data_IF_653152068043
#
_entry.id   IF_653152068043
#
_cell.length_a   1.000
_cell.length_b   1.000
_cell.length_c   1.000
_cell.angle_alpha   90.00
_cell.angle_beta   90.00
_cell.angle_gamma   90.00
#
_symmetry.space_group_name_H-M   'P 1'
#
loop_
_entity.id
_entity.type
_entity.pdbx_description
1 polymer ?
#
# COMPACT_ATOMS: atom_id res chain seq x y z
N UNK A 1 -2.68 -6.61 -16.02
CA UNK A 1 -2.10 -6.94 -17.41
C UNK A 1 -2.87 -5.56 -18.05
N UNK A 2 -4.33 -5.25 -18.17
CA UNK A 2 -4.27 -3.75 -18.81
C UNK A 2 -3.46 -2.24 -18.22
N UNK A 3 -3.66 -2.65 -16.58
CA UNK A 3 -2.24 -1.50 -16.08
C UNK A 3 -0.79 -1.27 -17.09
N UNK A 4 -0.23 -2.50 -16.97
CA UNK A 4 0.76 -2.85 -17.42
C UNK A 4 0.80 -2.14 -18.96
N UNK A 5 0.04 -2.58 -19.94
CA UNK A 5 -0.07 -2.02 -21.29
C UNK A 5 -0.15 -0.50 -21.13
N UNK A 6 -0.40 -0.28 -20.29
CA UNK A 6 -0.91 1.61 -20.09
C UNK A 6 0.31 2.24 -20.10
N UNK A 7 0.86 1.94 -18.55
CA UNK A 7 2.68 2.54 -18.26
C UNK A 7 3.36 1.82 -19.19
N UNK A 8 3.71 1.11 -19.58
CA UNK A 8 4.77 0.61 -21.01
C UNK A 8 4.29 1.59 -22.12
N UNK A 9 3.33 1.48 -22.94
CA UNK A 9 2.63 2.77 -23.42
C UNK A 9 3.12 3.94 -23.79
N UNK A 10 2.72 4.55 -22.30
CA UNK A 10 3.32 5.89 -21.93
C UNK A 10 4.36 6.16 -21.67
N UNK A 11 5.03 5.14 -20.87
CA UNK A 11 6.41 5.96 -21.18
C UNK A 11 7.70 4.93 -22.02
N UNK A 12 7.46 4.51 -22.74
CA UNK A 12 8.12 4.23 -23.87
C UNK A 12 7.47 4.87 -25.05
N UNK A 13 6.31 4.65 -25.43
CA UNK A 13 6.21 5.09 -26.70
C UNK A 13 5.70 6.60 -26.55
N UNK A 14 5.42 7.25 -25.64
CA UNK A 14 5.28 8.62 -25.93
C UNK A 14 6.65 9.68 -25.39
N UNK A 15 7.35 8.85 -23.78
CA UNK A 15 7.86 9.72 -22.81
C UNK A 15 9.18 9.79 -23.59
N UNK A 16 9.81 8.45 -23.46
CA UNK A 16 11.49 8.05 -24.38
C UNK A 16 11.24 9.02 -25.75
N UNK A 17 10.83 8.85 -26.70
CA UNK A 17 10.76 9.66 -27.89
C UNK A 17 11.18 10.81 -27.85
N UNK A 18 10.10 11.57 -27.18
CA UNK A 18 9.88 13.35 -26.60
C UNK A 18 11.53 13.29 -26.01
N UNK A 19 11.46 12.76 -25.39
CA UNK A 19 12.48 13.52 -24.03
C UNK A 19 14.37 13.04 -25.07
N UNK A 20 14.53 12.35 -25.85
CA UNK A 20 15.46 11.83 -27.00
C UNK A 20 15.53 13.12 -27.80
N UNK A 21 14.57 13.47 -28.17
CA UNK A 21 14.38 14.53 -29.38
C UNK A 21 14.28 15.86 -29.03
N UNK A 22 13.95 16.24 -27.48
CA UNK A 22 14.11 17.62 -27.00
C UNK A 22 14.82 18.02 -26.41
N UNK A 23 16.46 17.06 -25.76
CA UNK A 23 17.17 17.46 -24.64
C UNK A 23 18.55 17.73 -25.44
N UNK A 24 18.74 18.55 -26.82
CA UNK A 24 20.27 18.82 -27.24
C UNK A 24 20.92 19.30 -26.91
N UNK A 25 20.70 19.59 -25.23
CA UNK A 25 22.20 20.17 -24.32
C UNK A 25 22.16 19.38 -23.02
N UNK A 26 21.70 18.51 -22.84
CA UNK A 26 22.13 17.93 -21.54
C UNK A 26 22.89 16.47 -21.72
N UNK A 27 23.92 16.00 -21.26
CA UNK A 27 24.79 14.79 -21.24
C UNK A 27 23.54 13.79 -20.23
N UNK A 28 23.04 12.90 -21.17
CA UNK A 28 22.61 11.88 -20.57
C UNK A 28 23.61 11.08 -19.97
N UNK A 29 24.14 11.00 -18.60
CA UNK A 29 24.53 10.12 -18.05
C UNK A 29 25.00 8.82 -18.55
N UNK A 30 23.86 7.83 -18.57
CA UNK A 30 24.03 6.83 -19.38
C UNK A 30 24.32 6.48 -21.10
N UNK A 31 24.75 7.99 -21.86
CA UNK A 31 25.18 7.71 -23.04
C UNK A 31 26.84 8.55 -22.95
N UNK A 32 27.48 8.94 -21.89
CA UNK A 32 28.99 9.33 -21.45
C UNK A 32 29.52 8.70 -22.40
N UNK A 33 30.14 8.80 -23.54
CA UNK A 33 31.00 8.45 -24.40
C UNK A 33 30.78 7.98 -25.76
N UNK A 34 29.45 8.24 -25.91
CA UNK A 34 29.03 8.21 -27.60
C UNK A 34 28.99 9.41 -28.00
N UNK A 35 29.77 10.29 -27.78
CA UNK A 35 30.15 11.31 -28.72
C UNK A 35 30.20 11.66 -30.26
N UNK A 36 29.56 12.24 -31.28
CA UNK A 36 28.67 13.14 -31.32
C UNK A 36 27.30 12.01 -31.04
N UNK A 37 26.58 12.31 -29.54
CA UNK A 37 25.12 11.75 -29.82
C UNK A 37 24.19 11.72 -31.21
N UNK A 38 24.30 12.42 -31.84
CA UNK A 38 22.94 12.95 -32.85
C UNK A 38 23.54 12.66 -34.16
N UNK A 39 24.96 11.35 -34.15
CA UNK A 39 25.55 10.61 -35.10
C UNK A 39 24.53 9.24 -35.48
N UNK A 40 24.43 8.81 -36.42
CA UNK A 40 24.37 6.84 -36.52
C UNK A 40 25.85 6.51 -36.67
N UNK A 41 26.08 5.58 -35.50
CA UNK A 41 25.02 4.76 -35.22
C UNK A 41 25.24 5.09 -33.35
N UNK A 42 25.77 6.00 -33.10
CA UNK A 42 25.83 6.58 -31.67
C UNK A 42 24.35 6.56 -31.38
N UNK A 43 23.40 7.25 -31.50
CA UNK A 43 22.09 7.75 -31.24
C UNK A 43 21.04 6.60 -31.11
N UNK A 44 21.26 5.58 -32.37
CA UNK A 44 20.37 4.34 -31.82
C UNK A 44 20.73 3.82 -31.00
N UNK A 45 21.99 3.38 -30.56
CA UNK A 45 22.80 3.30 -29.63
C UNK A 45 22.27 3.42 -28.15
N UNK A 46 22.62 4.91 -28.06
CA UNK A 46 21.95 5.78 -27.13
C UNK A 46 20.40 5.12 -26.90
N UNK A 47 19.53 5.34 -27.60
CA UNK A 47 18.05 5.16 -27.53
C UNK A 47 17.70 3.84 -27.00
N UNK A 48 18.46 2.66 -27.40
CA UNK A 48 18.19 1.22 -27.39
C UNK A 48 18.87 1.28 -25.49
N UNK A 49 20.20 1.70 -25.12
CA UNK A 49 20.23 1.86 -23.56
C UNK A 49 19.19 2.66 -22.84
N UNK A 50 18.72 3.61 -23.12
CA UNK A 50 17.69 3.89 -22.81
C UNK A 50 16.31 3.81 -22.61
N UNK A 51 15.54 3.11 -23.12
CA UNK A 51 14.53 2.20 -23.42
C UNK A 51 15.12 1.12 -22.87
N UNK A 52 15.94 0.27 -22.14
CA UNK A 52 16.23 -1.18 -21.39
C UNK A 52 16.98 0.10 -19.88
N UNK A 53 17.01 0.97 -19.54
CA UNK A 53 16.91 1.24 -18.72
C UNK A 53 15.50 1.84 -17.95
N UNK A 54 14.74 2.54 -18.90
CA UNK A 54 13.14 2.97 -18.01
C UNK A 54 12.41 1.40 -18.21
N UNK A 55 12.80 0.17 -19.13
CA UNK A 55 12.00 -0.80 -18.96
C UNK A 55 12.62 -1.35 -17.61
N UNK A 56 13.69 -1.85 -17.21
CA UNK A 56 13.72 -2.16 -16.45
C UNK A 56 13.85 -1.41 -14.77
N UNK A 57 13.45 0.09 -14.78
CA UNK A 57 12.97 0.84 -13.68
C UNK A 57 11.48 0.49 -13.28
N UNK A 58 10.89 0.61 -14.97
CA UNK A 58 9.31 0.42 -14.48
C UNK A 58 9.26 -0.97 -13.91
N UNK A 59 9.87 -2.00 -14.61
CA UNK A 59 9.61 -3.25 -13.84
C UNK A 59 9.67 -3.19 -12.55
N UNK A 60 11.09 -2.67 -12.18
CA UNK A 60 11.32 -2.84 -10.76
C UNK A 60 10.19 -2.28 -9.61
N UNK A 61 9.95 -1.27 -9.92
CA UNK A 61 8.81 -0.49 -9.25
C UNK A 61 7.53 -0.87 -9.47
N UNK A 62 7.17 -1.68 -10.32
CA UNK A 62 6.12 -2.30 -10.39
C UNK A 62 6.10 -3.66 -9.75
N UNK A 63 6.65 -4.51 -9.64
CA UNK A 63 7.20 -5.33 -8.82
C UNK A 63 7.08 -5.08 -7.45
N UNK A 64 7.45 -4.04 -6.91
CA UNK A 64 7.82 -3.59 -5.72
C UNK A 64 6.20 -3.04 -5.16
N UNK A 65 5.43 -2.07 -5.98
CA UNK A 65 4.14 -1.95 -5.42
C UNK A 65 3.35 -3.25 -5.52
N UNK A 66 3.39 -3.93 -6.45
CA UNK A 66 1.93 -5.18 -6.23
C UNK A 66 2.70 -5.79 -5.10
N UNK A 67 3.65 -6.32 -4.89
CA UNK A 67 4.46 -7.33 -3.62
C UNK A 67 3.56 -5.74 -2.58
N UNK A 68 4.12 -4.95 -2.25
CA UNK A 68 3.41 -4.20 -1.12
C UNK A 68 2.18 -4.73 -1.10
N UNK A 69 1.29 -4.15 -2.08
CA UNK A 69 -0.10 -4.18 -2.42
C UNK A 69 -0.82 -5.60 -1.86
N UNK A 70 -0.03 -6.53 -2.18
CA UNK A 70 -0.50 -8.05 -2.12
C UNK A 70 0.02 -8.31 -0.43
N UNK A 71 1.08 -7.95 0.29
CA UNK A 71 1.17 -7.99 1.32
C UNK A 71 -0.31 -7.51 2.47
N UNK A 72 -0.16 -6.35 1.83
CA UNK A 72 -1.39 -5.50 2.78
C UNK A 72 -2.78 -6.32 2.68
N UNK A 73 -2.84 -6.95 1.28
CA UNK A 73 -3.87 -7.46 0.84
C UNK A 73 -4.32 -8.94 1.60
N UNK A 74 -2.80 -9.53 2.11
CA UNK A 74 -2.92 -10.98 2.46
C UNK A 74 -3.27 -10.65 3.71
N UNK A 75 -2.49 -9.69 4.58
CA UNK A 75 -2.61 -9.39 6.14
C UNK A 75 -4.12 -8.96 6.24
N UNK A 76 -4.60 -8.24 5.36
CA UNK A 76 -6.17 -7.51 5.74
C UNK A 76 -7.20 -9.13 5.51
N UNK A 77 -6.96 -9.71 4.56
CA UNK A 77 -7.69 -10.86 4.50
C UNK A 77 -7.23 -11.87 5.69
N UNK A 78 -6.23 -12.39 6.59
CA UNK A 78 -6.05 -12.72 7.67
C UNK A 78 -6.89 -12.34 8.90
N UNK A 79 -6.92 -10.86 9.15
CA UNK A 79 -8.01 -10.23 9.72
C UNK A 79 -9.27 -10.88 9.63
N UNK A 80 -9.99 -10.80 7.99
CA UNK A 80 -11.04 -10.89 7.94
C UNK A 80 -11.61 -12.54 8.17
N UNK A 81 -10.24 -13.61 8.03
CA UNK A 81 -10.79 -15.18 8.31
C UNK A 81 -10.75 -15.10 9.97
N UNK A 82 -10.04 -14.28 10.00
CA UNK A 82 -10.00 -14.45 11.69
C UNK A 82 -11.39 -13.88 12.66
N UNK A 83 -11.93 -12.70 11.45
CA UNK A 83 -13.55 -12.34 12.18
C UNK A 83 -14.15 -13.58 11.78
N UNK A 84 -14.24 -14.03 10.75
CA UNK A 84 -15.20 -15.03 10.29
C UNK A 84 -14.99 -16.63 11.61
N UNK A 85 -13.52 -17.03 11.69
CA UNK A 85 -13.45 -17.89 12.73
C UNK A 85 -14.16 -18.30 14.35
N UNK A 86 -14.11 -16.33 14.53
CA UNK A 86 -14.95 -15.71 15.74
C UNK A 86 -16.42 -16.09 15.27
N UNK A 87 -16.76 -15.55 14.96
CA UNK A 87 -18.10 -15.36 14.68
C UNK A 87 -18.66 -16.83 14.68
N UNK A 88 -17.96 -17.60 13.76
CA UNK A 88 -18.40 -19.42 13.84
C UNK A 88 -18.19 -19.55 15.83
N UNK A 89 -17.37 -19.55 16.06
CA UNK A 89 -17.00 -19.35 17.36
C UNK A 89 -18.06 -19.29 18.26
N UNK A 90 -18.39 -18.03 17.75
CA UNK A 90 -19.30 -17.54 18.87
C UNK A 90 -20.66 -18.43 18.96
N UNK A 91 -20.82 -19.19 17.62
CA UNK A 91 -22.52 -20.34 17.58
C UNK A 91 -22.00 -21.47 18.66
N UNK A 92 -20.56 -21.67 18.62
CA UNK A 92 -20.58 -22.98 19.25
C UNK A 92 -20.37 -22.64 20.54
N UNK A 93 -20.23 -21.19 20.95
CA UNK A 93 -19.99 -20.79 22.72
C UNK A 93 -21.65 -20.79 23.21
N UNK A 94 -22.57 -20.69 22.55
CA UNK A 94 -23.96 -20.47 23.12
C UNK A 94 -24.57 -21.94 22.92
N UNK A 95 -23.92 -23.22 21.87
CA UNK A 95 -24.75 -24.16 22.18
C UNK A 95 -23.89 -25.03 22.36
N UNK A 96 -23.09 -25.24 23.16
CA UNK A 96 -21.87 -26.47 23.59
C UNK A 96 -22.66 -26.24 25.27
N UNK A 97 -23.62 -27.22 25.36
CA UNK A 97 -23.60 -27.87 26.99
C UNK A 97 -22.23 -27.95 27.75
N UNK A 98 -22.62 -28.09 28.96
CA UNK A 98 -21.00 -28.21 29.61
C UNK A 98 -20.16 -29.48 29.67
N UNK A 99 -19.94 -30.16 28.88
CA UNK A 99 -19.13 -31.18 28.41
C UNK A 99 -17.46 -30.98 28.10
N UNK A 100 -16.81 -31.95 28.89
CA UNK A 100 -15.22 -31.78 28.76
C UNK A 100 -14.56 -32.14 27.14
N UNK A 101 -15.34 -32.30 26.69
CA UNK A 101 -15.28 -32.81 25.15
C UNK A 101 -15.19 -31.27 24.32
N UNK A 102 -16.57 -30.92 24.52
CA UNK A 102 -16.85 -29.38 23.77
C UNK A 102 -15.77 -28.51 24.53
N UNK A 103 -15.16 -28.50 26.05
CA UNK A 103 -13.92 -27.29 26.50
C UNK A 103 -13.38 -27.81 26.07
N UNK A 104 -12.51 -28.58 25.59
CA UNK A 104 -11.70 -29.21 25.21
C UNK A 104 -11.52 -28.55 23.79
N UNK A 105 -12.56 -28.71 22.71
CA UNK A 105 -12.64 -28.25 21.59
C UNK A 105 -12.57 -26.64 21.22
N UNK A 106 -13.29 -26.23 22.30
CA UNK A 106 -13.22 -24.46 22.54
C UNK A 106 -12.06 -24.43 22.31
N UNK A 107 -10.90 -24.33 23.97
CA UNK A 107 -9.46 -24.50 24.07
C UNK A 107 -8.74 -24.34 22.64
N UNK A 108 -9.09 -25.36 22.20
CA UNK A 108 -7.91 -25.78 20.63
C UNK A 108 -8.09 -24.58 19.71
N UNK A 109 -9.46 -24.10 19.70
CA UNK A 109 -9.96 -22.87 18.73
C UNK A 109 -9.31 -21.87 19.29
N UNK A 110 -9.82 -21.45 20.51
CA UNK A 110 -8.68 -20.22 21.16
C UNK A 110 -7.34 -20.56 20.79
N UNK A 111 -6.58 -21.45 21.00
CA UNK A 111 -5.13 -21.93 20.77
C UNK A 111 -4.93 -20.82 19.35
N UNK A 112 -5.64 -21.51 18.68
CA UNK A 112 -5.30 -21.17 16.89
C UNK A 112 -5.52 -19.61 16.81
N UNK A 113 -6.61 -19.32 17.12
CA UNK A 113 -7.16 -17.83 16.63
C UNK A 113 -6.07 -17.12 17.75
N UNK A 114 -5.24 -16.99 18.57
CA UNK A 114 -4.56 -16.76 19.29
C UNK A 114 -3.13 -16.25 18.67
N UNK A 115 -2.85 -17.53 18.24
CA UNK A 115 -1.87 -17.85 17.09
C UNK A 115 -1.61 -16.83 16.27
N UNK A 116 -2.76 -16.98 14.99
CA UNK A 116 -2.82 -16.84 14.30
C UNK A 116 -2.98 -15.14 13.99
N UNK A 117 -3.86 -14.44 15.45
CA UNK A 117 -3.84 -13.43 15.46
C UNK A 117 -2.76 -12.34 16.15
N UNK A 118 -1.55 -12.99 16.48
CA UNK A 118 -0.17 -12.70 17.07
C UNK A 118 0.67 -12.98 15.76
N UNK A 119 0.41 -13.66 14.85
CA UNK A 119 1.03 -13.53 13.62
C UNK A 119 0.72 -12.81 12.68
N UNK A 120 -0.74 -12.33 12.56
CA UNK A 120 -1.37 -11.15 11.72
C UNK A 120 -0.52 -9.77 12.08
N UNK A 121 -0.71 -9.84 13.79
CA UNK A 121 -0.06 -8.06 14.14
C UNK A 121 1.56 -8.33 14.10
N UNK A 122 2.22 -9.34 14.13
CA UNK A 122 3.62 -9.42 13.64
C UNK A 122 3.98 -9.00 12.33
N UNK A 123 3.02 -9.37 11.36
CA UNK A 123 3.10 -9.05 9.62
C UNK A 123 2.73 -8.05 9.68
N UNK A 124 2.17 -7.36 10.17
CA UNK A 124 1.60 -5.70 10.16
C UNK A 124 2.86 -4.97 11.04
N UNK A 125 3.51 -5.10 12.06
CA UNK A 125 5.15 -4.83 12.70
C UNK A 125 6.12 -4.72 11.23
N UNK A 126 5.84 -5.78 10.73
CA UNK A 126 7.41 -6.57 9.98
C UNK A 126 6.79 -5.49 8.18
N UNK A 127 5.49 -5.13 8.07
CA UNK A 127 4.88 -4.43 6.82
C UNK A 127 5.75 -3.02 7.44
N UNK A 128 4.97 -2.29 8.23
CA UNK A 128 5.21 -1.07 8.52
C UNK A 128 7.15 -1.11 8.72
N UNK A 129 8.07 -1.94 9.27
CA UNK A 129 8.98 -2.04 9.84
C UNK A 129 9.87 -1.52 8.11
N UNK A 130 9.86 -2.27 7.18
CA UNK A 130 10.17 -2.81 5.97
C UNK A 130 9.69 -1.35 5.00
N UNK A 131 8.27 -1.07 4.98
CA UNK A 131 8.17 -0.10 3.56
C UNK A 131 7.81 1.55 4.50
N UNK A 132 7.42 1.58 5.67
CA UNK A 132 7.17 2.76 6.48
C UNK A 132 7.61 4.20 5.28
N UNK A 133 9.24 3.96 5.54
CA UNK A 133 9.93 4.77 4.69
C UNK A 133 9.90 5.31 3.45
N UNK A 134 10.02 3.80 2.92
CA UNK A 134 9.63 3.76 1.21
C UNK A 134 8.48 4.84 0.66
N UNK A 135 7.25 4.24 1.40
CA UNK A 135 5.84 4.77 1.26
C UNK A 135 5.52 6.66 1.85
N UNK A 136 6.29 6.46 2.87
CA UNK A 136 6.75 8.03 3.34
C UNK A 136 7.52 9.40 2.55
N UNK A 137 8.39 8.83 1.72
CA UNK A 137 9.16 9.45 0.34
C UNK A 137 8.17 9.03 -1.00
N UNK A 138 7.76 8.18 -1.21
CA UNK A 138 6.75 7.96 -2.38
C UNK A 138 5.79 9.08 -2.15
N UNK A 139 5.27 9.27 -0.88
CA UNK A 139 4.40 10.55 -0.53
C UNK A 139 4.68 11.86 -0.66
N UNK A 140 6.05 11.96 -0.44
CA UNK A 140 6.70 13.31 -0.33
C UNK A 140 6.72 13.63 -1.95
N UNK A 141 7.13 12.96 -2.31
CA UNK A 141 7.67 12.81 -4.27
C UNK A 141 6.99 13.30 -4.78
N UNK A 142 5.20 12.59 -4.53
CA UNK A 142 4.09 12.68 -5.29
C UNK A 142 3.93 14.23 -4.97
N UNK A 143 3.42 14.66 -3.60
CA UNK A 143 2.81 15.99 -2.89
C UNK A 143 3.79 17.09 -4.03
N UNK A 144 5.15 16.15 -4.36
CA UNK A 144 6.07 17.90 -4.88
C UNK A 144 5.56 18.05 -5.84
N UNK A 145 5.91 16.67 -6.83
CA UNK A 145 5.10 16.06 -8.30
C UNK A 145 3.81 17.18 -8.70
N UNK A 146 3.12 17.13 -7.93
CA UNK A 146 1.36 17.99 -7.39
C UNK A 146 1.86 19.23 -7.87
N UNK A 147 2.71 19.47 -6.59
CA UNK A 147 3.05 21.25 -6.79
C UNK A 147 3.39 21.91 -7.61
N UNK A 148 4.52 21.06 -8.50
CA UNK A 148 4.86 21.41 -9.56
C UNK A 148 4.31 21.55 -10.72
N UNK A 149 3.05 20.51 -10.93
CA UNK A 149 2.21 20.31 -11.99
C UNK A 149 1.04 21.41 -12.44
N UNK A 150 1.01 21.89 -11.19
CA UNK A 150 -0.08 23.42 -11.19
C UNK A 150 0.29 24.62 -11.32
N UNK A 151 1.60 25.24 -11.17
CA UNK A 151 2.80 25.86 -11.14
C UNK A 151 2.72 26.22 -12.37
N UNK A 152 3.76 24.99 -13.53
CA UNK A 152 4.22 24.79 -14.45
C UNK A 152 2.75 24.98 -15.78
N UNK A 153 4.06 25.64 -17.51
CA UNK A 153 2.82 25.99 -17.91
C UNK A 153 2.15 24.81 -18.62
N UNK A 154 0.75 24.80 -19.27
CA UNK A 154 -0.21 23.92 -19.63
C UNK A 154 0.65 22.58 -20.92
N UNK A 155 1.59 23.53 -21.44
CA UNK A 155 2.00 22.44 -22.62
C UNK A 155 3.05 21.47 -22.01
N UNK A 156 3.98 22.30 -20.64
CA UNK A 156 4.53 20.80 -20.10
C UNK A 156 3.73 20.20 -19.19
N UNK A 157 2.90 20.47 -18.25
CA UNK A 157 1.87 19.60 -17.97
C UNK A 157 1.18 18.74 -18.43
N UNK A 158 0.80 18.95 -19.74
CA UNK A 158 0.13 17.83 -20.22
C UNK A 158 1.41 16.66 -20.68
N UNK A 159 2.89 17.01 -21.13
CA UNK A 159 3.27 15.62 -20.91
C UNK A 159 3.51 14.88 -19.66
N UNK A 160 3.10 15.55 -18.96
CA UNK A 160 3.74 14.80 -17.08
C UNK A 160 2.12 14.40 -16.53
N UNK A 161 1.19 14.75 -17.36
CA UNK A 161 0.21 13.71 -16.66
C UNK A 161 -0.18 12.58 -16.69
N UNK A 162 0.16 11.91 -17.70
CA UNK A 162 0.21 10.43 -17.29
C UNK A 162 1.04 9.96 -16.15
N UNK A 163 2.46 10.38 -15.89
CA UNK A 163 3.28 10.29 -14.98
C UNK A 163 2.27 10.82 -12.98
N UNK A 164 1.95 12.07 -13.38
CA UNK A 164 0.88 12.24 -12.00
C UNK A 164 -0.09 11.46 -11.92
N UNK A 165 -1.36 11.19 -12.66
CA UNK A 165 -1.94 10.29 -12.40
C UNK A 165 -1.66 8.89 -12.03
N UNK A 166 -0.93 8.67 -12.16
CA UNK A 166 -0.41 6.89 -11.85
C UNK A 166 -0.18 6.93 -10.25
N UNK A 167 0.73 7.96 -10.28
CA UNK A 167 1.41 8.37 -8.69
C UNK A 167 0.12 8.44 -7.75
N UNK A 168 -0.48 9.32 -7.99
CA UNK A 168 -2.10 9.90 -7.47
C UNK A 168 -2.82 8.35 -7.57
N UNK A 169 -2.67 7.64 -7.95
CA UNK A 169 -3.84 6.09 -8.13
C UNK A 169 -2.90 5.52 -7.28
N UNK A 170 -1.55 4.97 -7.54
CA UNK A 170 -0.98 4.22 -6.40
C UNK A 170 -0.91 4.04 -5.28
N UNK A 171 -0.91 6.31 -4.67
CA UNK A 171 -0.95 6.14 -3.57
C UNK A 171 -2.56 6.28 -2.77
N UNK A 172 -3.35 6.47 -3.73
CA UNK A 172 -4.53 6.09 -3.03
C UNK A 172 -4.56 4.59 -2.81
N UNK A 173 -4.42 3.67 -3.56
CA UNK A 173 -4.17 2.42 -3.16
C UNK A 173 -3.75 2.26 -2.12
N UNK A 174 -2.60 2.36 -1.59
CA UNK A 174 -2.22 2.41 -0.41
C UNK A 174 -2.70 3.03 0.60
N UNK A 175 -3.52 4.30 0.36
CA UNK A 175 -4.47 4.57 1.99
C UNK A 175 -5.63 3.69 1.46
N UNK A 176 -6.20 3.72 0.60
CA UNK A 176 -7.10 2.30 0.53
C UNK A 176 -7.25 1.01 1.43
N UNK A 177 -5.71 0.38 0.65
CA UNK A 177 -5.21 -0.82 1.28
C UNK A 177 -5.10 -0.96 3.01
N UNK A 178 -4.53 -0.24 3.07
CA UNK A 178 -4.07 0.56 4.64
C UNK A 178 -5.70 0.62 5.08
N UNK A 179 -6.42 1.60 4.80
CA UNK A 179 -7.99 1.36 5.34
C UNK A 179 -8.45 0.15 5.59
N UNK A 180 -8.34 -0.49 4.26
CA UNK A 180 -8.80 -1.87 4.54
C UNK A 180 -8.83 -3.12 5.42
N UNK A 181 -7.28 -3.38 6.03
CA UNK A 181 -6.40 -3.62 6.68
C UNK A 181 -6.95 -3.32 8.07
N UNK A 182 -6.82 -1.90 8.24
CA UNK A 182 -7.59 -1.11 9.30
C UNK A 182 -9.15 -1.61 9.69
N UNK A 183 -9.78 -1.22 9.00
CA UNK A 183 -11.47 -1.98 9.13
C UNK A 183 -11.93 -3.78 9.31
N UNK A 184 -10.48 -4.22 8.99
CA UNK A 184 -11.05 -5.17 8.86
C UNK A 184 -10.19 -6.17 10.13
N UNK A 185 -9.19 -5.28 11.10
CA UNK A 185 -9.03 -5.64 12.46
C UNK A 185 -9.77 -5.13 13.09
N UNK A 186 -10.55 -4.13 13.05
CA UNK A 186 -11.90 -3.46 14.06
C UNK A 186 -12.96 -4.64 13.77
N UNK A 187 -13.50 -5.16 12.61
CA UNK A 187 -14.32 -6.06 12.76
C UNK A 187 -14.08 -7.22 13.29
N UNK A 188 -12.69 -7.40 13.69
CA UNK A 188 -12.36 -8.97 14.18
C UNK A 188 -12.45 -8.70 15.74
N UNK A 189 -11.98 -7.25 16.35
CA UNK A 189 -12.09 -6.80 17.85
C UNK A 189 -13.62 -7.21 18.08
N UNK A 190 -14.59 -6.73 17.30
CA UNK A 190 -16.07 -6.40 17.85
C UNK A 190 -16.69 -7.76 18.01
N UNK A 191 -16.03 -8.72 16.62
CA UNK A 191 -16.56 -10.22 16.69
C UNK A 191 -15.58 -10.89 17.52
N UNK A 192 -14.82 -10.50 18.59
CA UNK A 192 -13.73 -10.57 19.57
C UNK A 192 -15.00 -10.76 21.42
N UNK A 193 -15.90 -9.43 20.79
CA UNK A 193 -16.30 -8.72 21.88
C UNK A 193 -17.73 -9.15 21.89
N UNK A 194 -18.30 -9.71 20.73
CA UNK A 194 -19.72 -10.54 20.92
C UNK A 194 -19.88 -12.11 20.72
N UNK A 195 -18.62 -12.62 20.80
CA UNK A 195 -18.49 -13.90 21.33
C UNK A 195 -19.29 -14.77 21.87
N UNK A 196 -20.13 -14.19 22.63
CA UNK A 196 -20.76 -15.12 23.93
C UNK A 196 -19.55 -15.39 24.87
N UNK A 197 -18.42 -14.84 24.97
CA UNK A 197 -17.47 -15.36 25.85
C UNK A 197 -17.50 -15.39 27.08
N UNK A 198 -19.00 -14.87 27.62
CA UNK A 198 -19.63 -14.86 29.05
C UNK A 198 -19.98 -16.04 29.71
N UNK A 199 -20.54 -17.25 28.53
CA UNK A 199 -20.86 -18.77 28.42
C UNK A 199 -19.97 -19.27 28.68
N UNK A 200 -18.41 -18.95 28.75
CA UNK A 200 -17.60 -20.32 28.41
C UNK A 200 -16.64 -20.00 30.13
N UNK A 201 -15.96 -21.19 30.46
CA UNK A 201 -15.73 -21.66 31.99
C UNK A 201 -14.65 -19.96 31.47
N UNK A 202 -14.27 -19.82 33.26
CA UNK A 202 -13.23 -18.85 33.49
C UNK A 202 -11.44 -19.13 32.96
N UNK A 203 -11.21 -20.10 33.09
CA UNK A 203 -10.11 -20.50 31.81
C UNK A 203 -9.92 -19.58 30.73
N UNK A 204 -11.24 -19.84 30.19
CA UNK A 204 -11.23 -19.55 28.65
C UNK A 204 -11.86 -18.01 28.12
N UNK A 205 -12.57 -17.97 29.31
CA UNK A 205 -12.97 -16.30 29.84
C UNK A 205 -11.68 -15.30 29.66
N UNK A 206 -10.41 -15.93 30.31
CA UNK A 206 -9.27 -14.68 30.47
C UNK A 206 -8.41 -14.67 29.26
N UNK A 207 -8.97 -15.85 28.56
CA UNK A 207 -7.99 -16.18 26.91
C UNK A 207 -8.78 -15.12 26.07
N UNK A 208 -9.72 -14.93 26.24
CA UNK A 208 -10.94 -13.87 25.45
C UNK A 208 -10.43 -12.62 25.24
N UNK A 209 -10.53 -12.46 27.11
CA UNK A 209 -9.70 -11.09 27.14
C UNK A 209 -8.78 -10.72 27.20
N UNK A 210 -7.89 -11.24 26.74
CA UNK A 210 -6.50 -11.10 26.31
C UNK A 210 -6.40 -10.63 24.76
N UNK A 211 -7.17 -11.79 23.98
CA UNK A 211 -7.34 -11.62 22.85
C UNK A 211 -8.20 -10.14 22.12
N UNK A 212 -9.75 -9.78 23.25
CA UNK A 212 -9.92 -8.27 23.14
C UNK A 212 -8.67 -7.38 23.36
N UNK A 213 -8.38 -7.36 24.41
CA UNK A 213 -7.68 -6.52 24.95
C UNK A 213 -6.31 -6.20 23.85
N UNK A 214 -5.63 -7.27 23.29
CA UNK A 214 -5.12 -6.67 22.24
C UNK A 214 -5.70 -6.63 20.79
N UNK A 215 -6.52 -6.97 20.40
CA UNK A 215 -7.38 -6.72 19.74
C UNK A 215 -7.98 -5.01 19.26
N UNK A 216 -8.23 -4.49 20.65
CA UNK A 216 -8.55 -2.83 21.04
C UNK A 216 -7.77 -2.03 20.74
N UNK A 217 -6.48 -2.28 20.21
CA UNK A 217 -5.21 -1.56 19.93
C UNK A 217 -5.40 -1.11 18.65
N UNK A 218 -5.72 -0.33 17.97
CA UNK A 218 -5.85 0.26 16.88
C UNK A 218 -4.45 -0.30 15.94
N UNK A 219 -5.08 -1.30 14.52
CA UNK A 219 -4.01 -2.13 13.61
C UNK A 219 -3.96 -0.63 12.56
N UNK A 220 -2.54 0.05 12.76
CA UNK A 220 -2.36 0.74 11.40
C UNK A 220 -1.30 0.81 11.51
N UNK A 221 -0.68 0.81 9.95
CA UNK A 221 0.70 1.27 9.35
C UNK A 221 0.80 2.41 9.04
N UNK A 222 2.25 2.73 9.73
CA UNK A 222 2.36 4.29 9.37
C UNK A 222 3.83 4.55 8.17
N UNK A 223 3.38 5.55 7.52
CA UNK A 223 4.14 6.10 6.31
C UNK A 223 5.37 6.96 6.80
N UNK A 224 6.35 6.80 6.46
CA UNK A 224 6.85 7.82 7.26
C UNK A 224 7.93 7.56 8.76
N UNK A 225 7.25 6.55 9.45
CA UNK A 225 6.73 6.69 11.01
C UNK A 225 6.15 7.46 11.61
N UNK A 226 5.44 8.46 10.93
CA UNK A 226 4.90 9.41 11.38
C UNK A 226 2.99 9.96 11.19
N UNK A 227 2.95 9.02 9.71
CA UNK A 227 1.60 9.95 9.22
C UNK A 227 0.98 8.20 8.59
N UNK A 228 -0.35 8.26 9.45
CA UNK A 228 -1.50 6.95 9.39
C UNK A 228 -1.44 6.41 7.81
N UNK A 229 -1.49 5.38 7.09
CA UNK A 229 -1.87 4.97 6.16
C UNK A 229 -3.50 4.73 5.66
N UNK A 230 -4.29 5.89 5.72
CA UNK A 230 -5.26 5.66 5.42
C UNK A 230 -6.36 6.43 4.39
N UNK A 231 -7.46 6.30 4.01
CA UNK A 231 -8.35 7.35 2.91
C UNK A 231 -7.88 8.65 3.46
N UNK A 232 -8.24 8.88 4.24
CA UNK A 232 -8.84 10.05 5.34
C UNK A 232 -7.08 11.02 5.34
N UNK A 233 -6.21 10.58 5.07
CA UNK A 233 -4.85 11.02 5.01
C UNK A 233 -4.59 11.40 3.64
N UNK A 234 -4.86 10.28 2.74
CA UNK A 234 -5.43 10.75 1.31
C UNK A 234 -6.00 12.21 0.97
N UNK A 235 -7.07 11.92 1.55
CA UNK A 235 -8.24 13.04 1.50
C UNK A 235 -7.43 14.49 1.56
N UNK A 236 -6.84 14.84 3.44
CA UNK A 236 -6.10 15.64 3.44
C UNK A 236 -4.61 16.09 2.78
N UNK A 237 -4.05 15.20 1.59
CA UNK A 237 -3.16 15.73 1.17
C UNK A 237 -3.34 16.16 -0.33
N UNK A 238 -4.57 15.94 -0.45
CA UNK A 238 -4.92 16.40 -1.92
C UNK A 238 -5.40 17.62 -1.27
N UNK A 239 -6.12 18.18 -0.55
CA UNK A 239 -7.01 19.13 -0.21
C UNK A 239 -5.80 20.03 0.86
N UNK A 240 -4.57 20.35 1.12
CA UNK A 240 -3.65 20.66 1.20
C UNK A 240 -2.90 21.23 -0.29
N UNK A 241 -2.83 20.40 -0.98
CA UNK A 241 -2.58 20.93 -2.74
C UNK A 241 -3.14 21.80 -3.08
N UNK A 242 -4.22 21.70 -3.06
CA UNK A 242 -5.36 22.10 -3.66
C UNK A 242 -5.22 23.84 -2.93
N UNK A 243 -5.34 23.68 -1.68
CA UNK A 243 -4.89 25.10 -1.20
C UNK A 243 -3.78 25.53 -1.39
N UNK A 244 -2.40 25.24 -1.25
CA UNK A 244 -2.03 25.52 -1.58
C UNK A 244 -1.36 26.00 -2.95
N UNK A 245 -2.11 25.53 -4.27
CA UNK A 245 -2.09 25.69 -5.51
C UNK A 245 -2.80 27.29 -5.68
N UNK A 246 -4.55 26.75 -4.90
CA UNK A 246 -5.29 28.49 -5.01
C UNK A 246 -4.47 29.56 -3.92
N UNK A 247 -3.54 29.30 -3.53
CA UNK A 247 -2.80 30.96 -2.96
C UNK A 247 -1.87 31.40 -4.08
N UNK A 248 -1.43 30.20 -4.31
CA UNK A 248 -0.07 30.76 -5.55
C UNK A 248 -0.79 30.95 -6.46
N UNK A 249 -1.90 31.10 -7.18
CA UNK A 249 -2.57 31.11 -8.40
C UNK A 249 -3.15 32.43 -7.99
N UNK A 250 -3.63 33.11 -6.41
CA UNK A 250 -3.80 34.41 -6.77
C UNK A 250 -2.77 35.44 -6.94
#
# INVERSE_FOLDING_TARGET
IMWYIFHLVNDVMIYIPARTFGMENFSVVSCVGLEPINASPNREACMVILAFQELTAIVTVCTYDITLLFLFSHTAAVFQILYEEMMSFSVIAKTCGRSDEANSEIEDRLKKIIFRHALALHAVDKLEAIFSVAIGVGFGITAISLCLFFVLPMDVCRSFAPLICHSLFILFLYCFQGQRLTTASEKFEMAVYCCGWENLPVKQQRQVLLILKQAQKPVLVFAGCVIPIRIYTFAITLQSIYKFVAIFKM
#
